data_IF_544325559934
#
_entry.id   IF_544325559934
#
_cell.length_a   1.000
_cell.length_b   1.000
_cell.length_c   1.000
_cell.angle_alpha   90.00
_cell.angle_beta   90.00
_cell.angle_gamma   90.00
#
_symmetry.space_group_name_H-M   'P 1'
#
loop_
_entity.id
_entity.type
_entity.pdbx_description
1 polymer ?
#
# COMPACT_ATOMS: atom_id res chain seq x y z
N UNK A 1 20.01 -6.86 -5.74
CA UNK A 1 19.74 -7.50 -6.86
C UNK A 1 18.19 -8.00 -6.53
N UNK A 2 17.31 -8.00 -6.77
CA UNK A 2 16.12 -8.33 -6.69
C UNK A 2 15.60 -8.74 -5.61
N UNK A 3 16.06 -8.77 -4.33
CA UNK A 3 15.78 -9.22 -3.20
C UNK A 3 13.69 -8.90 -2.69
N UNK A 4 13.84 -7.55 -3.02
CA UNK A 4 12.27 -7.06 -2.75
C UNK A 4 11.50 -7.47 -3.51
N UNK A 5 12.15 -7.30 -5.13
CA UNK A 5 10.94 -7.70 -5.66
C UNK A 5 10.70 -9.40 -5.64
N UNK A 6 11.84 -9.97 -5.16
CA UNK A 6 12.02 -11.31 -5.16
C UNK A 6 10.39 -11.72 -4.19
N UNK A 7 10.75 -10.93 -2.76
CA UNK A 7 9.94 -11.36 -1.28
C UNK A 7 8.45 -10.77 -2.04
N UNK A 8 8.45 -9.78 -2.79
CA UNK A 8 7.02 -9.45 -3.48
C UNK A 8 6.24 -10.45 -4.24
N UNK A 9 6.65 -10.52 -5.45
CA UNK A 9 6.51 -12.01 -6.06
C UNK A 9 5.79 -13.07 -4.97
N UNK A 10 6.91 -13.34 -4.26
CA UNK A 10 6.72 -14.43 -3.86
C UNK A 10 5.47 -14.95 -2.96
N UNK A 11 4.98 -13.65 -2.49
CA UNK A 11 4.15 -12.97 -1.29
C UNK A 11 2.88 -13.49 -2.38
N UNK A 12 2.93 -12.86 -3.65
CA UNK A 12 1.96 -12.85 -4.83
C UNK A 12 1.57 -13.98 -4.98
N UNK A 13 2.71 -15.12 -5.12
CA UNK A 13 2.60 -16.69 -4.93
C UNK A 13 1.61 -16.91 -4.54
N UNK A 14 2.09 -16.99 -2.83
CA UNK A 14 0.79 -17.44 -1.72
C UNK A 14 -0.18 -16.97 -1.23
N UNK A 15 -0.08 -15.32 -1.29
CA UNK A 15 -1.61 -15.17 -0.56
C UNK A 15 -1.99 -13.77 -1.31
N UNK A 16 -2.91 -13.23 -1.22
CA UNK A 16 -3.43 -12.29 -2.06
C UNK A 16 -3.29 -10.97 -0.83
N UNK A 17 -2.11 -10.08 -1.33
CA UNK A 17 -1.97 -9.12 0.00
C UNK A 17 -3.04 -8.26 -0.12
N UNK A 18 -3.70 -7.64 0.84
CA UNK A 18 -4.19 -6.32 0.91
C UNK A 18 -4.25 -5.26 0.53
N UNK A 19 -4.88 -4.83 -0.10
CA UNK A 19 -4.97 -2.73 -0.93
C UNK A 19 -6.18 -2.21 -0.68
N UNK A 20 -6.22 -0.83 -0.11
CA UNK A 20 -7.03 -0.18 -0.25
C UNK A 20 -7.78 0.48 -1.83
N UNK A 21 -8.74 0.34 -2.09
CA UNK A 21 -8.77 0.99 -3.49
C UNK A 21 -9.11 2.39 -3.45
N UNK A 22 -8.76 2.96 -2.40
CA UNK A 22 -7.68 4.82 -2.67
C UNK A 22 -6.18 4.89 -2.66
N UNK A 23 -5.49 3.77 -2.17
CA UNK A 23 -4.25 3.33 -2.54
C UNK A 23 -3.71 2.34 -4.12
N UNK A 24 -5.32 2.33 -4.39
CA UNK A 24 -4.90 1.79 -6.40
C UNK A 24 -5.54 2.66 -6.83
N UNK A 25 -6.27 3.38 -6.56
CA UNK A 25 -6.23 5.17 -7.26
C UNK A 25 -5.39 5.92 -7.19
N UNK A 26 -4.52 6.01 -6.74
CA UNK A 26 -3.08 6.70 -6.50
C UNK A 26 -2.58 6.33 -7.92
N UNK A 27 -2.23 5.07 -7.90
CA UNK A 27 -1.24 4.18 -8.59
C UNK A 27 -2.05 4.32 -10.21
N UNK A 28 -3.33 4.28 -10.12
CA UNK A 28 -3.82 4.71 -11.65
C UNK A 28 -3.83 6.28 -11.78
N UNK A 29 -3.80 6.81 -11.12
CA UNK A 29 -3.45 8.81 -11.53
C UNK A 29 -1.89 8.73 -11.88
N UNK A 30 -1.01 7.81 -10.78
CA UNK A 30 0.38 8.25 -11.13
C UNK A 30 1.09 7.71 -12.01
N UNK A 31 0.13 6.40 -12.88
CA UNK A 31 0.74 5.69 -14.00
C UNK A 31 -0.14 6.37 -15.07
N UNK A 32 -0.95 7.05 -14.99
CA UNK A 32 -1.88 8.07 -16.20
C UNK A 32 -1.53 9.02 -16.48
N UNK A 33 -0.74 9.92 -15.80
CA UNK A 33 0.53 10.77 -15.85
C UNK A 33 1.51 10.53 -16.78
N UNK A 34 2.19 9.06 -16.67
CA UNK A 34 3.63 9.25 -17.45
C UNK A 34 2.67 8.26 -18.86
N UNK A 35 2.07 7.38 -18.64
CA UNK A 35 1.57 6.44 -19.97
C UNK A 35 0.06 6.38 -19.95
N UNK A 36 -0.51 7.44 -20.03
CA UNK A 36 -1.91 7.61 -20.36
C UNK A 36 -2.84 6.74 -19.54
N UNK A 37 -3.91 7.22 -19.55
CA UNK A 37 -5.43 6.17 -19.05
C UNK A 37 -5.59 4.67 -19.08
N UNK A 38 -5.34 4.67 -20.67
CA UNK A 38 -5.42 2.99 -20.85
C UNK A 38 -4.37 2.03 -20.26
N UNK A 39 -3.24 2.84 -20.39
CA UNK A 39 -2.22 1.75 -19.89
C UNK A 39 -2.07 1.65 -18.25
N UNK A 40 -2.66 2.89 -17.47
CA UNK A 40 -3.19 2.77 -16.15
C UNK A 40 -4.37 1.86 -15.63
N UNK A 41 -5.55 1.99 -16.84
CA UNK A 41 -6.51 1.16 -16.42
C UNK A 41 -6.06 -0.26 -16.70
N UNK A 42 -5.26 -1.01 -17.42
CA UNK A 42 -4.75 -2.29 -17.73
C UNK A 42 -3.87 -2.78 -17.04
N UNK A 43 -3.36 -1.66 -16.05
CA UNK A 43 -2.15 -2.07 -14.73
C UNK A 43 -2.99 -2.01 -13.48
N UNK A 44 -3.92 -1.36 -13.58
CA UNK A 44 -5.11 -1.39 -12.13
C UNK A 44 -6.01 -3.02 -12.50
N UNK A 45 -6.08 -3.47 -13.18
CA UNK A 45 -6.88 -4.73 -13.69
C UNK A 45 -5.79 -5.88 -13.10
N UNK A 46 -4.60 -5.80 -13.89
CA UNK A 46 -4.07 -6.87 -13.75
C UNK A 46 -3.16 -6.83 -11.88
N UNK A 47 -3.19 -5.61 -11.21
CA UNK A 47 -3.47 -5.73 -10.08
C UNK A 47 -4.17 -5.86 -9.25
N UNK A 48 -5.36 -5.55 -9.43
CA UNK A 48 -6.92 -6.02 -9.10
C UNK A 48 -7.08 -8.00 -9.29
N UNK A 49 -6.58 -8.24 -9.38
CA UNK A 49 -6.20 -10.19 -10.29
C UNK A 49 -5.37 -10.72 -9.42
N UNK A 50 -4.28 -9.93 -8.32
CA UNK A 50 -3.46 -10.41 -7.58
C UNK A 50 -3.75 -9.93 -6.12
N UNK A 51 -4.30 -8.96 -5.79
CA UNK A 51 -4.31 -8.51 -4.49
C UNK A 51 -6.06 -8.24 -4.21
N UNK A 52 -5.85 -8.68 -2.97
CA UNK A 52 -7.36 -8.30 -2.58
C UNK A 52 -7.17 -6.81 -2.10
N UNK A 53 -8.61 -6.30 -3.12
CA UNK A 53 -8.10 -4.77 -3.36
C UNK A 53 -9.89 -4.65 -2.75
N UNK A 54 -10.53 -3.58 -1.42
CA UNK A 54 -11.35 -3.48 -0.76
C UNK A 54 -11.83 -1.66 -0.79
N UNK A 55 -12.79 -1.56 -0.77
CA UNK A 55 -13.42 -0.02 -0.37
C UNK A 55 -13.30 0.12 1.40
N UNK A 56 -11.94 1.31 1.77
CA UNK A 56 -12.40 1.35 3.13
C UNK A 56 -13.63 1.55 3.98
N UNK A 57 -14.37 1.25 4.89
CA UNK A 57 -15.58 1.14 5.68
C UNK A 57 -14.79 3.32 6.83
N UNK A 58 -15.65 2.77 7.30
CA UNK A 58 -15.69 3.74 7.58
C UNK A 58 -15.00 4.21 9.15
N UNK A 59 -14.91 3.23 9.63
CA UNK A 59 -14.01 2.65 10.72
C UNK A 59 -12.37 2.76 10.33
N UNK A 60 -12.33 2.09 9.15
CA UNK A 60 -10.72 2.54 8.36
C UNK A 60 -10.66 3.89 7.77
N UNK A 61 -11.37 4.83 7.59
CA UNK A 61 -11.44 5.88 7.10
C UNK A 61 -11.15 7.26 8.35
N UNK A 62 -11.54 6.65 9.38
CA UNK A 62 -10.91 7.84 10.76
C UNK A 62 -10.01 6.71 11.27
N UNK A 63 -9.49 5.68 11.16
CA UNK A 63 -7.91 5.34 11.55
C UNK A 63 -7.34 5.76 10.93
N UNK A 64 -7.31 6.37 9.45
CA UNK A 64 -6.15 6.49 8.46
C UNK A 64 -6.12 8.05 9.16
N UNK A 65 -7.38 8.84 9.26
CA UNK A 65 -6.99 10.36 10.02
C UNK A 65 -6.64 10.64 10.94
N UNK A 66 -6.98 9.37 12.08
CA UNK A 66 -6.33 9.69 13.11
C UNK A 66 -5.04 9.48 13.50
N UNK A 67 -4.49 8.56 12.33
CA UNK A 67 -2.67 8.38 11.61
C UNK A 67 -2.27 9.78 11.40
N UNK A 68 -2.94 10.51 10.67
CA UNK A 68 -2.59 11.57 9.44
C UNK A 68 -2.19 12.53 10.29
N UNK A 69 -3.37 12.75 12.08
CA UNK A 69 -3.23 13.95 12.61
C UNK A 69 -1.97 13.88 13.32
N UNK A 70 -1.44 12.58 13.77
CA UNK A 70 -0.24 13.18 14.24
C UNK A 70 0.88 12.72 13.73
N UNK A 71 1.12 12.29 12.40
CA UNK A 71 2.09 11.91 12.02
C UNK A 71 2.11 12.61 10.77
N UNK A 72 3.55 13.23 9.97
CA UNK A 72 3.72 13.96 9.29
C UNK A 72 3.86 12.82 7.78
N UNK A 73 2.45 12.41 7.46
CA UNK A 73 2.65 11.79 6.12
C UNK A 73 1.55 12.17 4.93
N UNK A 74 1.26 11.88 3.76
CA UNK A 74 0.16 11.73 2.96
C UNK A 74 -0.87 11.25 3.61
N UNK A 75 -1.95 11.61 2.64
CA UNK A 75 -3.33 11.09 3.23
C UNK A 75 -3.51 9.26 2.94
N UNK A 76 -3.01 9.62 1.61
CA UNK A 76 -2.95 7.88 0.97
C UNK A 76 -1.92 7.44 2.18
N UNK A 77 -0.67 7.56 1.97
CA UNK A 77 -0.02 6.68 3.34
C UNK A 77 -0.81 6.11 4.56
N UNK A 78 -1.24 7.25 4.90
CA UNK A 78 -2.17 6.80 5.99
C UNK A 78 -3.27 5.89 6.57
N UNK A 79 -4.18 5.88 5.10
CA UNK A 79 -4.45 4.61 4.60
C UNK A 79 -4.55 3.52 4.14
N UNK A 80 -2.79 3.54 3.52
CA UNK A 80 -1.55 2.50 3.68
C UNK A 80 -1.81 1.65 4.88
N UNK A 81 -1.48 2.62 6.22
CA UNK A 81 -1.55 1.90 7.07
C UNK A 81 -2.12 1.63 8.00
N UNK A 82 -3.85 2.18 7.96
CA UNK A 82 -4.89 1.74 8.25
C UNK A 82 -5.53 0.51 7.90
N UNK A 83 -4.96 0.30 6.83
CA UNK A 83 -5.32 -0.89 5.80
C UNK A 83 -4.91 -2.10 6.57
N UNK A 84 -3.28 -1.74 6.76
CA UNK A 84 -2.80 -3.12 7.61
C UNK A 84 -3.26 -3.06 9.02
N UNK A 85 -3.58 -2.05 9.73
CA UNK A 85 -4.05 -2.47 10.98
C UNK A 85 -5.55 -3.50 10.93
N UNK A 86 -6.15 -2.64 10.00
CA UNK A 86 -7.44 -3.35 9.87
C UNK A 86 -7.07 -4.86 9.27
N UNK A 87 -6.43 -5.10 8.84
CA UNK A 87 -6.27 -6.83 7.75
C UNK A 87 -5.19 -6.94 9.06
N UNK A 88 -4.69 -6.94 9.76
CA UNK A 88 -4.05 -7.43 11.11
C UNK A 88 -2.29 -7.73 10.14
N UNK A 89 -1.97 -7.36 9.18
CA UNK A 89 -1.14 -7.34 8.53
C UNK A 89 0.20 -7.03 8.28
N UNK A 90 1.25 -7.62 8.15
CA UNK A 90 2.61 -7.02 8.28
C UNK A 90 2.58 -5.56 6.63
N UNK A 91 2.98 -4.13 6.85
CA UNK A 91 3.30 -3.40 5.69
C UNK A 91 4.42 -3.54 5.27
N UNK A 92 4.49 -4.13 3.99
CA UNK A 92 5.48 -4.08 3.40
C UNK A 92 5.90 -2.96 2.49
N UNK A 93 6.90 -2.19 2.47
CA UNK A 93 6.95 -0.65 1.89
C UNK A 93 8.29 -0.13 2.16
N UNK A 94 8.39 0.50 0.96
CA UNK A 94 10.30 1.57 0.77
C UNK A 94 9.78 3.01 1.21
N UNK A 95 8.63 3.25 1.75
CA UNK A 95 8.54 4.73 1.80
C UNK A 95 8.55 5.20 3.07
N UNK A 96 9.92 5.70 3.48
CA UNK A 96 10.23 6.21 4.82
C UNK A 96 9.29 6.54 5.67
N UNK A 97 8.06 7.30 5.03
CA UNK A 97 7.39 7.78 5.78
C UNK A 97 6.22 6.70 6.69
N UNK A 98 6.72 5.37 6.35
CA UNK A 98 5.36 4.41 6.76
C UNK A 98 6.27 3.77 7.76
N UNK A 99 7.80 4.01 7.59
CA UNK A 99 9.00 2.96 8.57
C UNK A 99 9.11 3.42 9.27
N UNK A 100 7.95 4.00 10.15
CA UNK A 100 8.36 4.52 12.46
C UNK A 100 8.65 3.79 13.01
N UNK A 101 9.52 3.91 13.61
CA UNK A 101 9.73 3.40 14.39
C UNK A 101 8.81 2.97 15.99
N UNK A 102 7.92 2.13 16.31
CA UNK A 102 6.95 2.42 17.35
C UNK A 102 5.86 2.41 17.07
N UNK A 103 5.80 2.29 15.50
CA UNK A 103 4.24 2.25 14.79
C UNK A 103 3.40 1.69 15.42
N UNK A 104 2.48 2.19 15.48
CA UNK A 104 0.79 0.91 15.73
C UNK A 104 0.67 -0.09 14.95
N UNK A 105 1.36 -0.28 13.64
CA UNK A 105 1.46 -0.80 12.24
C UNK A 105 2.42 -1.85 12.12
N UNK A 106 2.93 -3.35 11.97
CA UNK A 106 3.90 -3.87 12.01
C UNK A 106 4.15 -3.67 10.37
N UNK A 107 6.04 -3.18 10.15
CA UNK A 107 6.11 -3.10 8.55
C UNK A 107 7.33 -3.81 8.56
N UNK A 108 7.39 -3.80 7.06
CA UNK A 108 8.84 -4.36 6.66
C UNK A 108 9.18 -3.74 5.34
N UNK A 109 10.68 -2.92 5.62
CA UNK A 109 11.60 -2.28 4.62
C UNK A 109 11.92 -3.02 3.79
N UNK A 110 11.54 -2.66 2.13
CA UNK A 110 11.51 -2.66 0.86
C UNK A 110 12.79 -2.68 0.70
N UNK A 111 13.85 -1.64 1.03
CA UNK A 111 14.67 -0.79 0.28
C UNK A 111 15.80 -1.79 0.16
N UNK A 112 16.52 -1.70 -0.57
CA UNK A 112 17.89 -2.33 -0.13
C UNK A 112 18.93 -1.99 0.77
N UNK A 113 19.48 -3.12 1.69
CA UNK A 113 20.28 -3.01 2.34
C UNK A 113 21.76 -1.94 2.01
N UNK A 114 22.16 -1.63 2.83
CA UNK A 114 23.67 -0.73 2.53
C UNK A 114 23.33 0.73 1.85
#
# INVERSE_FOLDING_TARGET
EGSAADAVEHLLERDRPAMSWLNLGEVHYVLARRHGDAEATEAVRDLEAVLDVRLPEADVVLAAARIKARLPMAYADAFTAATALDRDAELWTGDPELLVPGAAWRWRDLRPSG
#
